data_IF_568928509336
#
_entry.id   IF_568928509336
#
_cell.length_a   1.000
_cell.length_b   1.000
_cell.length_c   1.000
_cell.angle_alpha   90.00
_cell.angle_beta   90.00
_cell.angle_gamma   90.00
#
_symmetry.space_group_name_H-M   'P 1'
#
loop_
_entity.id
_entity.type
_entity.pdbx_description
1 polymer ?
#
# COMPACT_ATOMS: atom_id res chain seq x y z
N UNK A 1 -10.70 -6.13 3.48
CA UNK A 1 -9.13 -6.16 3.12
C UNK A 1 -8.60 -5.36 3.69
N UNK A 2 -6.47 -5.74 3.91
CA UNK A 2 -5.87 -5.19 4.71
C UNK A 2 -5.35 -4.89 3.04
N UNK A 3 -4.73 -3.45 2.61
CA UNK A 3 -3.60 -3.45 1.67
C UNK A 3 -2.61 -2.27 2.40
N UNK A 4 -1.12 -2.48 1.77
CA UNK A 4 -0.10 -2.44 2.44
C UNK A 4 0.69 -1.66 1.15
N UNK A 5 1.44 -0.33 1.87
CA UNK A 5 1.90 0.18 0.86
C UNK A 5 3.40 0.70 1.41
N UNK A 6 4.41 0.36 0.65
CA UNK A 6 5.68 0.84 1.43
C UNK A 6 6.18 2.02 0.68
N UNK A 7 6.83 2.89 1.76
CA UNK A 7 8.25 4.02 1.31
C UNK A 7 8.83 4.21 1.97
N UNK A 8 9.91 4.97 1.23
CA UNK A 8 10.97 4.89 1.82
C UNK A 8 12.04 5.62 2.46
N UNK A 9 12.45 6.54 3.48
CA UNK A 9 12.87 7.61 3.97
C UNK A 9 14.44 7.46 4.33
N UNK A 10 15.18 8.43 3.86
CA UNK A 10 16.35 8.42 4.60
C UNK A 10 16.69 8.73 6.00
N UNK A 11 16.00 9.11 6.63
CA UNK A 11 15.90 9.14 8.02
C UNK A 11 16.44 10.94 8.49
N UNK A 12 16.41 11.85 7.36
CA UNK A 12 16.86 13.01 7.74
C UNK A 12 15.55 14.23 8.41
N UNK A 13 14.60 13.07 9.29
CA UNK A 13 13.44 13.91 10.16
C UNK A 13 12.77 14.74 9.24
N UNK A 14 12.68 14.15 7.86
CA UNK A 14 11.81 15.44 6.92
C UNK A 14 10.29 14.93 7.52
N UNK A 15 9.67 16.00 7.46
CA UNK A 15 7.98 15.83 7.79
C UNK A 15 7.06 15.08 6.42
N UNK A 16 6.51 13.94 6.90
CA UNK A 16 5.81 13.41 5.66
C UNK A 16 4.34 13.71 6.30
N UNK A 17 3.59 13.65 5.30
CA UNK A 17 2.02 13.90 5.23
C UNK A 17 1.33 12.82 4.75
N UNK A 18 1.23 12.11 5.43
CA UNK A 18 -0.02 11.19 4.98
C UNK A 18 -1.51 11.30 4.96
N UNK A 19 -2.11 11.34 3.81
CA UNK A 19 -3.37 12.01 3.43
C UNK A 19 -4.37 10.62 2.65
N UNK A 20 -4.94 10.12 3.59
CA UNK A 20 -6.10 9.09 3.04
C UNK A 20 -7.69 9.70 2.70
N UNK A 21 -7.99 9.48 2.01
CA UNK A 21 -9.71 10.07 1.49
C UNK A 21 -10.32 9.10 1.18
N UNK A 22 -11.27 8.70 1.92
CA UNK A 22 -12.03 7.64 1.77
C UNK A 22 -13.65 7.87 1.41
N UNK A 23 -14.21 7.17 0.53
CA UNK A 23 -15.67 7.93 0.06
C UNK A 23 -16.51 6.39 0.14
N UNK A 24 -17.46 6.66 0.87
CA UNK A 24 -18.10 7.49 2.16
C UNK A 24 -17.01 7.00 3.32
N UNK A 25 -17.04 7.80 3.88
CA UNK A 25 -16.15 7.95 5.30
C UNK A 25 -16.25 6.78 6.12
N UNK A 26 -15.51 6.96 7.00
CA UNK A 26 -15.52 5.81 7.85
C UNK A 26 -15.22 4.46 7.53
N UNK A 27 -15.06 3.87 6.30
CA UNK A 27 -15.13 2.95 5.48
C UNK A 27 -13.30 1.91 5.15
N UNK A 28 -12.77 2.95 5.40
CA UNK A 28 -11.68 2.49 5.74
C UNK A 28 -10.76 3.43 6.71
N UNK A 29 -9.11 2.59 7.21
CA UNK A 29 -8.44 3.54 8.24
C UNK A 29 -7.04 3.13 7.38
N UNK A 30 -5.96 4.09 8.11
CA UNK A 30 -4.72 3.72 7.86
C UNK A 30 -4.00 3.60 8.93
N UNK A 31 -3.08 2.88 8.97
CA UNK A 31 -1.64 2.89 10.46
C UNK A 31 -0.54 2.66 9.55
N UNK A 32 0.44 3.60 9.77
CA UNK A 32 1.68 3.71 9.90
C UNK A 32 2.96 2.97 11.01
N UNK A 33 3.47 1.82 9.92
CA UNK A 33 4.04 0.63 10.43
C UNK A 33 6.06 1.11 10.51
N UNK A 34 6.78 1.11 11.26
CA UNK A 34 7.92 0.62 11.05
C UNK A 34 8.55 -0.29 10.66
N UNK A 35 9.58 -0.69 10.07
CA UNK A 35 10.04 -2.07 9.99
C UNK A 35 10.28 -3.10 11.13
N UNK A 36 10.39 -2.21 11.98
CA UNK A 36 10.28 -3.21 13.56
C UNK A 36 9.05 -3.65 13.70
N UNK A 37 8.09 -3.10 13.40
CA UNK A 37 6.30 -3.60 13.93
C UNK A 37 5.67 -4.40 12.49
N UNK A 38 6.09 -4.42 11.87
CA UNK A 38 5.86 -5.02 10.73
C UNK A 38 6.77 -6.70 10.87
N UNK A 39 7.83 -6.62 11.58
CA UNK A 39 8.50 -7.72 11.88
C UNK A 39 7.71 -8.53 13.13
N UNK A 40 8.02 -8.23 13.89
CA UNK A 40 6.10 -8.59 14.89
C UNK A 40 5.17 -8.95 14.81
N UNK A 41 4.03 -8.02 13.74
CA UNK A 41 3.02 -8.29 13.11
C UNK A 41 3.30 -9.62 12.36
N UNK A 42 4.49 -9.95 11.77
CA UNK A 42 4.66 -11.40 10.77
C UNK A 42 5.32 -12.54 11.93
N UNK A 43 5.67 -12.47 12.98
CA UNK A 43 5.83 -12.90 14.06
C UNK A 43 4.20 -13.31 14.63
N UNK A 44 3.17 -12.60 14.99
CA UNK A 44 1.94 -12.60 15.87
C UNK A 44 2.14 -12.06 17.25
N UNK A 45 3.07 -10.92 17.41
CA UNK A 45 3.46 -10.50 18.26
C UNK A 45 2.50 -8.81 18.41
N UNK A 46 2.05 -8.41 19.57
CA UNK A 46 1.76 -7.64 19.96
C UNK A 46 2.44 -6.57 19.35
N UNK A 47 2.56 -5.29 18.21
CA UNK A 47 2.93 -4.13 17.92
C UNK A 47 2.11 -3.01 18.31
N UNK A 48 2.85 -1.59 18.39
CA UNK A 48 2.02 -0.25 18.60
C UNK A 48 2.21 0.71 17.19
N UNK A 49 1.38 0.60 16.51
CA UNK A 49 1.48 1.46 15.60
C UNK A 49 2.57 2.59 15.26
N UNK A 50 3.44 3.25 15.05
CA UNK A 50 3.80 4.48 15.35
C UNK A 50 3.19 5.42 14.70
N UNK A 51 2.24 5.61 13.78
CA UNK A 51 1.33 6.56 13.57
C UNK A 51 -0.53 5.76 13.12
N UNK A 52 -1.40 6.37 13.25
CA UNK A 52 -2.45 6.04 12.91
C UNK A 52 -3.15 7.26 11.80
N UNK A 53 -4.22 7.36 10.90
CA UNK A 53 -4.60 8.57 10.18
C UNK A 53 -5.75 8.81 11.49
N UNK A 54 -5.81 9.39 11.87
CA UNK A 54 -6.56 10.66 12.60
C UNK A 54 -7.76 11.19 11.98
N UNK A 55 -8.72 11.17 11.78
CA UNK A 55 -10.18 12.15 11.44
C UNK A 55 -9.87 13.81 11.79
N UNK A 56 -10.06 14.43 10.67
CA UNK A 56 -9.20 15.57 11.14
C UNK A 56 -10.81 16.87 10.67
N UNK A 57 -11.69 16.84 11.62
CA UNK A 57 -12.90 17.70 11.32
C UNK A 57 -12.34 19.08 10.63
N UNK A 58 -11.38 19.38 10.50
CA UNK A 58 -11.26 20.52 9.23
C UNK A 58 -11.32 19.96 7.91
N UNK A 59 -11.07 18.92 7.86
CA UNK A 59 -10.61 18.30 6.34
C UNK A 59 -11.63 17.42 5.90
N UNK A 60 -13.04 17.33 6.92
CA UNK A 60 -14.10 16.79 6.57
C UNK A 60 -13.53 14.75 7.21
N UNK A 61 -14.10 14.14 6.01
CA UNK A 61 -13.95 13.00 6.23
C UNK A 61 -12.46 12.35 6.05
N UNK A 62 -11.58 13.12 5.70
CA UNK A 62 -10.36 12.53 5.27
C UNK A 62 -9.76 12.12 6.79
N UNK A 63 -8.27 11.04 6.25
CA UNK A 63 -8.30 10.41 7.45
C UNK A 63 -6.46 11.43 6.67
N UNK A 64 -5.81 11.92 8.33
CA UNK A 64 -4.31 12.73 8.10
C UNK A 64 -3.73 12.60 8.95
N UNK A 65 -2.25 11.92 8.63
CA UNK A 65 -1.40 11.54 9.50
C UNK A 65 -0.39 12.29 9.19
N UNK A 66 0.67 12.70 10.37
CA UNK A 66 2.02 13.62 10.03
C UNK A 66 3.09 13.08 11.03
N UNK A 67 4.16 12.55 10.60
CA UNK A 67 5.06 12.48 11.40
C UNK A 67 6.53 12.17 10.13
N UNK A 68 7.41 12.34 11.34
CA UNK A 68 8.93 12.00 10.81
C UNK A 68 9.86 11.50 11.10
N UNK A 69 10.71 10.38 10.59
CA UNK A 69 11.72 9.22 11.08
C UNK A 69 12.97 10.00 11.31
N UNK A 70 13.73 9.34 12.31
CA UNK A 70 15.25 9.63 12.58
C UNK A 70 16.01 8.89 11.70
N UNK A 71 15.35 7.61 11.29
CA UNK A 71 16.22 6.55 10.90
C UNK A 71 15.88 6.22 9.38
N UNK A 72 16.54 6.09 8.71
CA UNK A 72 16.62 5.56 7.67
C UNK A 72 16.06 4.19 7.33
N UNK A 73 15.01 4.05 6.45
CA UNK A 73 14.29 2.39 6.58
C UNK A 73 13.14 2.70 5.61
N UNK A 74 12.58 1.64 5.49
CA UNK A 74 11.39 1.02 4.63
C UNK A 74 10.23 1.10 5.29
N UNK A 75 9.74 1.72 5.47
CA UNK A 75 7.95 2.34 6.03
C UNK A 75 7.33 1.67 5.31
N UNK A 76 6.45 1.45 6.20
CA UNK A 76 4.41 0.86 5.91
C UNK A 76 3.53 1.62 5.91
N UNK A 77 2.78 1.90 5.12
CA UNK A 77 1.32 2.06 5.14
C UNK A 77 0.18 1.07 5.25
N UNK A 78 -0.26 0.87 6.11
CA UNK A 78 -1.34 -0.32 6.54
C UNK A 78 -2.60 0.00 6.08
N UNK A 79 -3.58 -0.02 4.99
CA UNK A 79 -5.07 0.76 4.93
C UNK A 79 -6.04 -0.34 5.41
N UNK A 80 -6.80 -0.91 6.53
CA UNK A 80 -7.96 -1.37 6.52
C UNK A 80 -9.15 -1.00 6.24
N UNK A 81 -9.67 -1.54 5.17
CA UNK A 81 -10.91 -1.26 4.44
C UNK A 81 -11.89 -2.06 4.99
N UNK A 82 -13.11 -1.85 5.34
CA UNK A 82 -14.36 -2.64 5.76
C UNK A 82 -15.18 -2.75 5.26
N UNK A 83 -15.68 -3.70 4.35
CA UNK A 83 -16.50 -4.18 2.94
C UNK A 83 -16.20 -2.66 2.27
N UNK A 84 -15.48 -2.85 1.04
CA UNK A 84 -15.43 -1.88 0.03
C UNK A 84 -16.35 -1.87 -0.96
N UNK A 85 -17.50 -2.52 -0.83
CA UNK A 85 -18.59 -3.09 -1.84
C UNK A 85 -18.87 -1.94 -2.96
N UNK A 86 -18.64 -0.78 -2.59
CA UNK A 86 -19.07 0.32 -3.39
C UNK A 86 -17.95 1.65 -2.81
N UNK A 87 -17.12 1.46 -2.37
CA UNK A 87 -16.44 2.19 -1.01
C UNK A 87 -15.02 2.84 -2.04
N UNK A 88 -14.29 3.59 -2.65
CA UNK A 88 -13.49 4.16 -3.01
C UNK A 88 -12.46 4.85 -2.17
N UNK A 89 -11.16 4.71 -2.19
CA UNK A 89 -10.20 5.35 -1.39
C UNK A 89 -9.08 6.03 -1.61
N UNK A 90 -8.61 7.18 -1.51
CA UNK A 90 -7.16 7.38 -1.96
C UNK A 90 -6.22 7.77 -1.09
N UNK A 91 -5.11 7.10 -1.60
CA UNK A 91 -4.34 7.57 -0.34
C UNK A 91 -2.95 8.12 -1.07
N UNK A 92 -2.48 9.38 -0.35
CA UNK A 92 -1.62 10.21 -0.47
C UNK A 92 -0.67 10.13 0.43
N UNK A 93 0.59 10.14 0.20
CA UNK A 93 2.09 9.97 0.71
C UNK A 93 2.73 11.24 -0.31
N UNK A 94 3.10 12.20 1.33
CA UNK A 94 3.97 13.50 0.64
C UNK A 94 5.29 13.89 1.59
N UNK A 95 6.15 13.70 0.87
CA UNK A 95 7.47 13.86 2.06
C UNK A 95 8.59 14.32 1.16
N UNK A 96 9.63 15.26 1.77
CA UNK A 96 10.86 15.95 0.68
C UNK A 96 11.52 15.24 0.23
N UNK A 97 11.29 13.73 1.30
CA UNK A 97 12.97 12.81 1.23
C UNK A 97 11.65 11.57 0.80
N UNK A 98 10.69 11.73 0.51
CA UNK A 98 10.04 9.83 0.23
C UNK A 98 10.34 9.62 -1.03
N UNK A 99 10.66 8.13 -1.19
CA UNK A 99 10.50 7.18 -2.05
C UNK A 99 10.21 6.25 -2.24
N UNK A 100 9.09 6.20 -3.25
CA UNK A 100 8.58 4.72 -3.37
C UNK A 100 9.35 4.11 -4.19
N UNK A 101 8.83 2.30 -3.72
CA UNK A 101 9.74 1.32 -4.20
C UNK A 101 8.56 1.48 -5.87
N UNK A 102 9.33 1.19 -7.04
CA UNK A 102 8.20 1.17 -8.43
C UNK A 102 7.67 -0.50 -8.63
N UNK A 103 7.84 -1.21 -7.54
CA UNK A 103 7.03 -2.52 -7.44
C UNK A 103 5.90 -1.89 -5.91
N UNK A 104 4.87 -2.34 -6.12
CA UNK A 104 3.88 -2.44 -5.31
C UNK A 104 4.04 -3.41 -4.67
N UNK A 105 4.15 -2.81 -3.16
CA UNK A 105 4.82 -3.96 -2.34
C UNK A 105 2.86 -4.63 -2.05
N UNK A 106 3.23 -6.09 -2.93
CA UNK A 106 1.95 -7.18 -2.46
C UNK A 106 1.82 -6.90 -0.76
N UNK A 107 1.02 -7.21 -0.32
CA UNK A 107 0.77 -7.43 1.13
C UNK A 107 1.66 -8.61 1.63
N UNK A 108 2.77 -8.54 2.52
CA UNK A 108 3.32 -9.66 3.03
C UNK A 108 1.94 -10.99 2.91
N UNK A 109 2.29 -11.53 2.02
CA UNK A 109 1.49 -12.93 2.06
C UNK A 109 1.95 -13.29 2.70
N UNK A 110 0.82 -14.34 3.59
CA UNK A 110 1.88 -15.58 4.92
C UNK A 110 2.25 -16.32 3.72
N UNK A 111 3.34 -16.85 3.24
CA UNK A 111 4.16 -17.26 2.45
C UNK A 111 3.04 -17.06 1.32
N UNK A 112 4.45 -17.50 0.22
CA UNK A 112 3.75 -17.65 -1.69
C UNK A 112 3.21 -18.74 -0.97
N UNK A 113 1.55 -18.98 -1.37
CA UNK A 113 0.97 -20.05 -2.50
C UNK A 113 1.84 -19.34 -3.40
N UNK A 114 2.41 -20.53 -4.31
CA UNK A 114 3.34 -20.36 -5.05
C UNK A 114 2.38 -20.75 -6.60
N UNK A 115 1.25 -19.39 -6.52
CA UNK A 115 0.69 -19.29 -7.86
C UNK A 115 0.38 -17.43 -7.70
N UNK A 116 1.11 -16.19 -7.76
CA UNK A 116 1.07 -15.53 -8.31
C UNK A 116 2.55 -14.42 -8.89
N UNK A 117 3.53 -15.19 -9.20
CA UNK A 117 4.72 -15.14 -9.95
C UNK A 117 4.31 -14.88 -11.82
N UNK A 118 2.88 -15.54 -12.25
CA UNK A 118 2.92 -15.37 -13.37
C UNK A 118 1.97 -14.41 -14.31
N UNK A 119 1.45 -13.72 -13.09
CA UNK A 119 0.53 -12.55 -13.88
C UNK A 119 1.02 -11.05 -13.39
N UNK A 120 2.11 -10.11 -13.61
CA UNK A 120 1.97 -9.02 -14.19
C UNK A 120 2.82 -8.93 -14.83
N UNK A 121 2.72 -9.67 -15.53
CA UNK A 121 2.93 -9.48 -17.30
C UNK A 121 1.73 -9.53 -18.21
N UNK A 122 0.87 -8.92 -17.23
CA UNK A 122 -0.03 -8.08 -18.63
C UNK A 122 -0.51 -6.71 -18.52
N UNK A 123 0.33 -5.87 -19.24
CA UNK A 123 0.29 -4.21 -20.00
C UNK A 123 -0.82 -4.96 -21.26
N UNK A 124 -1.66 -5.04 -21.38
CA UNK A 124 -1.88 -5.02 -23.02
C UNK A 124 -2.21 -3.64 -22.80
N UNK A 125 -1.25 -3.11 -24.24
CA UNK A 125 -1.86 -1.82 -25.16
C UNK A 125 -2.55 -2.70 -25.54
N UNK A 126 -4.08 -2.01 -25.73
CA UNK A 126 -4.53 -1.80 -26.88
C UNK A 126 -4.61 -2.61 -28.17
N UNK A 127 -5.05 -4.23 -28.07
CA UNK A 127 -4.70 -5.25 -29.67
C UNK A 127 -5.33 -4.49 -30.60
N UNK A 128 -5.36 -5.09 -32.50
CA UNK A 128 -5.18 -6.58 -32.31
C UNK A 128 -4.72 -6.56 -33.49
N UNK A 129 -4.26 -7.78 -33.94
CA UNK A 129 -4.14 -8.20 -35.39
C UNK A 129 -3.35 -9.82 -35.29
N UNK A 130 -4.48 -10.91 -35.37
CA UNK A 130 -4.41 -11.76 -36.38
C UNK A 130 -3.00 -12.32 -37.03
N UNK A 131 -3.05 -13.60 -36.57
CA UNK A 131 -3.29 -14.86 -37.51
C UNK A 131 -3.21 -16.78 -36.75
N UNK A 132 -3.96 -17.17 -36.54
CA UNK A 132 -4.14 -18.83 -36.33
C UNK A 132 -3.52 -19.10 -37.80
N UNK A 133 -2.93 -20.55 -37.89
CA UNK A 133 -2.97 -21.00 -38.89
C UNK A 133 -1.20 -21.79 -38.93
N UNK A 134 -1.14 -23.37 -38.93
CA UNK A 134 -1.96 -24.51 -38.88
C UNK A 134 -0.78 -25.53 -38.56
N UNK A 135 -1.51 -26.94 -37.95
CA UNK A 135 -0.95 -27.78 -37.46
C UNK A 135 -1.24 -28.32 -38.99
N UNK A 136 -0.43 -29.30 -39.38
CA UNK A 136 -0.95 -30.71 -40.88
C UNK A 136 0.66 -31.24 -41.40
N UNK A 137 1.27 -31.98 -41.19
CA UNK A 137 0.93 -32.82 -41.18
C UNK A 137 1.91 -33.42 -42.28
N UNK A 138 3.22 -34.41 -41.89
CA UNK A 138 3.21 -36.03 -42.56
C UNK A 138 5.19 -36.06 -42.51
#
# INVERSE_FOLDING_TARGET
EKQWYAFRDEGDQTSIAVRMQVTPGDRAFFEVLTPEEVNKWANGETFDPVGAGTKNADLGDDLYWTGSFVSSGTYYVVVTSRNLGDSEYTLSINGDDVSFPTAQVASPQAAPDANSAEMAQTQPAAAPAMNMQEQMAM
#
